data_IF_925037210024
#
_entry.id   IF_925037210024
#
_cell.length_a   1.000
_cell.length_b   1.000
_cell.length_c   1.000
_cell.angle_alpha   90.00
_cell.angle_beta   90.00
_cell.angle_gamma   90.00
#
_symmetry.space_group_name_H-M   'P 1'
#
loop_
_entity.id
_entity.type
_entity.pdbx_description
1 polymer ?
#
# COMPACT_ATOMS: atom_id res chain seq x y z
N UNK A 1 -62.07 -11.53 -11.90
CA UNK A 1 -61.30 -10.77 -11.08
C UNK A 1 -60.02 -10.67 -11.82
N UNK A 2 -59.75 -9.60 -12.15
CA UNK A 2 -58.39 -9.09 -12.58
C UNK A 2 -57.22 -8.55 -11.49
N UNK A 3 -56.04 -9.22 -11.43
CA UNK A 3 -55.29 -8.77 -10.58
C UNK A 3 -54.18 -8.06 -11.34
N UNK A 4 -54.28 -6.80 -11.38
CA UNK A 4 -53.19 -5.84 -12.03
C UNK A 4 -52.08 -5.49 -11.04
N UNK A 5 -51.26 -6.11 -11.53
CA UNK A 5 -49.22 -6.08 -10.76
C UNK A 5 -49.38 -4.33 -11.13
N UNK A 6 -48.54 -3.72 -10.13
CA UNK A 6 -47.70 -2.40 -10.52
C UNK A 6 -46.18 -2.30 -10.73
N UNK A 7 -46.66 -2.17 -12.01
CA UNK A 7 -45.14 -2.65 -12.73
C UNK A 7 -44.80 -0.58 -12.42
N UNK A 8 -43.85 -0.76 -11.39
CA UNK A 8 -42.52 0.58 -10.91
C UNK A 8 -41.73 -0.17 -10.13
N UNK A 9 -40.89 -0.80 -10.94
CA UNK A 9 -39.16 -0.89 -10.29
C UNK A 9 -38.57 -0.21 -11.23
N UNK A 10 -38.61 1.00 -11.88
CA UNK A 10 -37.75 2.04 -12.18
C UNK A 10 -37.06 3.51 -11.22
N UNK A 11 -36.14 3.07 -11.54
CA UNK A 11 -34.90 4.58 -10.58
C UNK A 11 -34.94 3.87 -8.97
N UNK A 12 -33.92 2.68 -8.97
CA UNK A 12 -32.84 1.98 -8.21
C UNK A 12 -31.37 3.36 -8.92
N UNK A 13 -31.50 4.07 -9.82
CA UNK A 13 -30.38 4.54 -10.36
C UNK A 13 -30.51 5.98 -9.13
N UNK A 14 -29.18 5.77 -8.74
CA UNK A 14 -29.08 7.30 -7.67
C UNK A 14 -28.51 8.34 -8.56
N UNK A 15 -29.54 9.71 -8.11
CA UNK A 15 -29.26 10.75 -9.11
C UNK A 15 -27.69 11.09 -9.79
N UNK A 16 -27.24 11.82 -11.01
CA UNK A 16 -26.22 11.72 -11.18
C UNK A 16 -25.21 12.81 -9.95
N UNK A 17 -26.11 13.42 -9.48
CA UNK A 17 -25.39 14.44 -8.80
C UNK A 17 -24.51 13.58 -7.60
N UNK A 18 -25.47 12.31 -7.16
CA UNK A 18 -24.15 12.18 -6.07
C UNK A 18 -23.08 10.82 -6.10
N UNK A 19 -23.11 11.43 -7.60
CA UNK A 19 -21.85 10.56 -7.93
C UNK A 19 -20.21 11.44 -7.59
N UNK A 20 -20.23 11.55 -6.76
CA UNK A 20 -18.75 11.74 -5.81
C UNK A 20 -17.45 11.62 -7.33
N UNK A 21 -16.67 12.30 -7.45
CA UNK A 21 -15.74 12.07 -8.25
C UNK A 21 -15.10 10.51 -7.92
N UNK A 22 -15.14 9.11 -8.46
CA UNK A 22 -14.75 7.94 -8.43
C UNK A 22 -13.07 8.25 -8.20
N UNK A 23 -12.00 9.37 -7.33
CA UNK A 23 -11.08 8.95 -7.32
C UNK A 23 -10.28 7.48 -7.68
N UNK A 24 -9.98 7.73 -8.64
CA UNK A 24 -9.06 5.92 -10.04
C UNK A 24 -8.10 5.60 -8.27
N UNK A 25 -8.21 4.53 -7.79
CA UNK A 25 -7.84 4.50 -6.89
C UNK A 25 -5.87 4.24 -7.37
N UNK A 26 -4.91 4.78 -6.99
CA UNK A 26 -3.78 4.27 -7.54
C UNK A 26 -3.86 2.90 -7.77
N UNK A 27 -3.12 2.68 -9.02
CA UNK A 27 -2.02 1.82 -9.60
C UNK A 27 -0.47 1.50 -10.26
N UNK A 28 0.00 0.79 -9.52
CA UNK A 28 1.09 1.31 -9.82
C UNK A 28 2.20 -0.24 -9.33
N UNK A 29 3.47 -0.11 -9.30
CA UNK A 29 4.32 -1.13 -9.16
C UNK A 29 5.22 -1.06 -7.74
N UNK A 30 5.38 -2.44 -7.54
CA UNK A 30 6.70 -2.22 -6.20
C UNK A 30 7.58 -3.16 -6.72
N UNK A 31 8.64 -2.61 -7.01
CA UNK A 31 9.60 -3.32 -7.56
C UNK A 31 11.08 -3.24 -6.08
N UNK A 32 10.97 -4.86 -5.89
CA UNK A 32 11.88 -5.72 -4.84
C UNK A 32 13.00 -5.59 -5.25
N UNK A 33 14.02 -4.25 -5.07
CA UNK A 33 15.53 -4.51 -5.40
C UNK A 33 16.18 -6.10 -4.19
N UNK A 34 16.94 -7.09 -5.08
CA UNK A 34 17.83 -8.07 -4.32
C UNK A 34 18.27 -8.01 -3.63
N UNK A 35 18.59 -8.15 -2.00
CA UNK A 35 19.38 -8.17 -1.30
C UNK A 35 20.79 -8.76 -1.51
N UNK A 36 21.87 -8.18 -2.20
CA UNK A 36 23.33 -8.77 -2.29
C UNK A 36 23.37 -9.94 -2.85
N UNK A 37 22.53 -11.16 -2.82
CA UNK A 37 23.01 -12.16 -3.33
C UNK A 37 22.81 -12.26 -4.82
N UNK A 38 23.99 -12.38 -5.62
CA UNK A 38 23.64 -12.04 -6.80
C UNK A 38 23.22 -12.83 -8.10
N UNK A 39 21.86 -13.56 -7.37
CA UNK A 39 21.03 -14.62 -8.16
C UNK A 39 19.75 -14.45 -8.39
N UNK A 40 19.23 -13.70 -7.17
CA UNK A 40 17.59 -13.29 -7.47
C UNK A 40 17.53 -12.16 -8.22
N UNK A 41 16.51 -12.49 -9.29
CA UNK A 41 16.08 -11.50 -10.23
C UNK A 41 15.09 -10.37 -9.36
N UNK A 42 15.39 -9.40 -9.55
CA UNK A 42 13.98 -8.30 -8.85
C UNK A 42 13.09 -8.32 -9.73
N UNK A 43 12.03 -8.45 -8.21
CA UNK A 43 10.85 -8.69 -8.46
C UNK A 43 9.94 -7.56 -8.25
N UNK A 44 9.03 -7.38 -9.36
CA UNK A 44 8.01 -6.64 -9.62
C UNK A 44 6.67 -6.93 -9.18
N UNK A 45 5.98 -6.30 -8.16
CA UNK A 45 4.37 -6.49 -7.59
C UNK A 45 3.88 -5.11 -8.25
N UNK A 46 2.90 -5.98 -8.96
CA UNK A 46 1.53 -4.68 -9.27
C UNK A 46 0.76 -4.53 -7.97
N UNK A 47 0.61 -3.63 -7.75
CA UNK A 47 -0.45 -2.88 -6.97
C UNK A 47 -1.40 -1.93 -6.64
N UNK A 48 -2.53 -1.84 -6.16
CA UNK A 48 -3.88 -0.95 -6.12
C UNK A 48 -3.65 -0.57 -4.55
N UNK A 49 -3.90 1.00 -4.84
CA UNK A 49 -3.75 1.69 -3.09
C UNK A 49 -5.72 1.42 -2.98
N UNK A 50 -6.17 0.62 -2.20
CA UNK A 50 -7.67 0.49 -1.61
C UNK A 50 -7.51 1.54 -0.42
N UNK A 51 -8.75 1.77 0.06
CA UNK A 51 -9.13 2.30 1.47
C UNK A 51 -7.96 3.65 1.80
N UNK A 52 -8.09 4.74 1.72
CA UNK A 52 -7.36 5.61 2.00
C UNK A 52 -7.62 6.38 3.22
N UNK A 53 -7.19 6.88 4.08
CA UNK A 53 -7.38 7.35 5.49
C UNK A 53 -6.77 8.50 5.26
N UNK A 54 -7.11 9.72 5.75
CA UNK A 54 -6.62 11.09 5.05
C UNK A 54 -6.36 11.26 3.63
N UNK A 55 -5.67 12.57 3.61
CA UNK A 55 -5.31 13.35 2.81
C UNK A 55 -3.92 12.66 2.09
N UNK A 56 -4.27 11.97 1.06
CA UNK A 56 -2.90 11.12 0.55
C UNK A 56 -2.48 11.33 -0.51
N UNK A 57 -3.11 12.37 -1.48
CA UNK A 57 -2.83 13.14 -2.85
C UNK A 57 -2.52 11.55 -3.45
N UNK A 58 -3.12 10.71 -4.13
CA UNK A 58 -2.46 9.56 -4.88
C UNK A 58 -2.22 10.16 -6.21
N UNK A 59 -2.85 11.43 -6.87
CA UNK A 59 -1.77 11.65 -8.12
C UNK A 59 -0.89 11.96 -8.02
N UNK A 60 -0.55 12.84 -6.52
CA UNK A 60 1.52 12.65 -7.05
C UNK A 60 2.09 11.26 -7.03
N UNK A 61 1.54 10.74 -6.47
CA UNK A 61 2.50 9.28 -6.39
C UNK A 61 3.10 9.07 -7.76
N UNK A 62 4.41 8.30 -7.48
CA UNK A 62 5.21 7.59 -9.05
C UNK A 62 4.43 6.07 -9.36
N UNK A 63 4.11 5.83 -10.62
CA UNK A 63 3.98 4.44 -10.91
C UNK A 63 4.48 3.27 -10.44
N UNK A 64 6.23 3.75 -10.28
CA UNK A 64 6.76 2.73 -9.43
C UNK A 64 7.52 3.23 -8.66
N UNK A 65 7.14 2.18 -7.15
CA UNK A 65 8.12 2.24 -6.25
C UNK A 65 9.50 0.96 -6.15
N UNK A 66 10.68 1.74 -5.56
CA UNK A 66 11.38 1.01 -5.21
C UNK A 66 11.49 0.27 -3.93
N UNK A 67 11.38 -0.26 -3.49
CA UNK A 67 11.73 -1.06 -1.99
C UNK A 67 13.23 -0.77 -1.49
N UNK A 68 13.20 -0.11 -1.08
CA UNK A 68 15.17 0.22 -1.07
C UNK A 68 15.43 -0.79 0.26
N UNK A 69 15.16 -0.70 1.52
CA UNK A 69 15.63 -1.07 2.45
C UNK A 69 14.27 -1.88 3.51
N UNK A 70 14.65 -3.16 3.90
CA UNK A 70 13.69 -3.53 5.00
C UNK A 70 14.50 -3.09 6.09
N UNK A 71 13.85 -2.81 7.47
CA UNK A 71 14.44 -2.16 8.82
C UNK A 71 13.34 -3.25 9.58
N UNK A 72 14.63 -4.15 10.88
CA UNK A 72 13.84 -4.94 11.79
C UNK A 72 13.48 -3.82 12.38
N UNK A 73 11.68 -4.40 12.70
CA UNK A 73 11.24 -3.56 13.81
C UNK A 73 11.66 -3.76 14.95
N UNK A 74 12.12 -2.55 15.91
CA UNK A 74 11.38 -3.33 17.89
C UNK A 74 10.19 -3.80 17.73
N UNK A 75 9.44 -2.92 17.50
CA UNK A 75 7.97 -3.55 17.74
C UNK A 75 7.04 -2.91 16.39
N UNK A 76 6.40 -3.13 15.64
CA UNK A 76 5.19 -3.00 14.81
C UNK A 76 3.96 -1.98 15.24
N UNK A 77 3.70 -2.65 16.57
CA UNK A 77 2.78 -1.47 17.60
C UNK A 77 3.49 -0.01 17.85
N UNK A 78 4.54 -0.39 17.79
CA UNK A 78 5.68 1.25 18.35
C UNK A 78 5.08 1.59 16.71
N UNK A 79 5.26 1.71 16.05
CA UNK A 79 5.07 2.03 14.32
C UNK A 79 3.48 2.84 14.27
N UNK A 80 2.64 2.01 14.46
CA UNK A 80 1.49 1.90 14.05
C UNK A 80 0.99 2.91 15.27
N UNK A 81 1.39 2.79 16.87
CA UNK A 81 1.12 3.89 17.57
C UNK A 81 2.05 5.56 17.27
N UNK A 82 2.94 5.45 16.64
CA UNK A 82 3.80 6.65 16.13
C UNK A 82 2.61 6.88 15.01
N UNK A 83 2.09 6.28 13.96
CA UNK A 83 1.26 6.81 13.30
C UNK A 83 0.08 7.35 13.40
N UNK A 84 -0.81 7.11 14.36
CA UNK A 84 -1.69 7.51 14.97
C UNK A 84 -1.75 8.61 15.73
N UNK A 85 -0.93 8.37 16.34
CA UNK A 85 -0.08 9.94 17.03
C UNK A 85 0.05 11.31 16.08
N UNK A 86 0.76 10.74 15.43
CA UNK A 86 1.17 11.96 13.96
C UNK A 86 0.08 12.32 13.00
N UNK A 87 -0.92 11.39 12.93
CA UNK A 87 -2.22 11.30 11.96
C UNK A 87 -1.83 11.31 10.18
N UNK A 88 -0.69 10.35 10.66
CA UNK A 88 0.13 10.27 8.81
C UNK A 88 -1.15 9.70 8.38
N UNK A 89 -1.42 10.01 6.94
CA UNK A 89 -2.30 9.55 6.19
C UNK A 89 -2.07 7.57 5.62
N UNK A 90 -3.21 7.19 5.74
CA UNK A 90 -2.86 5.88 5.49
C UNK A 90 -3.75 5.40 4.49
N UNK A 91 -3.59 4.22 3.82
CA UNK A 91 -3.70 3.47 2.85
C UNK A 91 -3.21 2.04 2.72
N UNK A 92 -4.12 1.09 2.23
CA UNK A 92 -4.32 -0.17 1.57
C UNK A 92 -3.59 -0.93 0.91
N UNK A 93 -2.26 -1.58 0.18
CA UNK A 93 -2.16 -2.05 -0.55
C UNK A 93 -2.44 -3.18 -1.06
N UNK A 94 -2.91 -3.75 -2.21
CA UNK A 94 -3.50 -4.62 -2.23
C UNK A 94 -2.92 -5.55 -3.79
N UNK A 95 -2.89 -6.43 -4.12
CA UNK A 95 -2.11 -7.11 -5.51
C UNK A 95 -2.84 -6.53 -6.61
N UNK A 96 -2.82 -5.82 -7.57
CA UNK A 96 -3.74 -5.68 -8.69
C UNK A 96 -4.37 -7.07 -9.54
N UNK A 97 -4.92 -6.73 -10.36
CA UNK A 97 -5.74 -7.91 -10.92
C UNK A 97 -5.13 -7.89 -12.16
N UNK A 98 -4.43 -8.52 -12.62
CA UNK A 98 -3.79 -8.43 -14.01
C UNK A 98 -4.37 -8.87 -15.10
N UNK A 99 -4.54 -9.02 -17.01
CA UNK A 99 -4.87 -9.57 -17.58
C UNK A 99 -4.88 -10.80 -17.97
N UNK A 100 -4.08 -11.59 -17.30
CA UNK A 100 -3.53 -12.33 -17.42
C UNK A 100 -4.19 -13.67 -15.93
N UNK A 101 -5.29 -14.65 -15.91
CA UNK A 101 -5.11 -15.25 -14.69
C UNK A 101 -3.99 -15.95 -14.17
N UNK A 102 -2.81 -16.38 -14.56
CA UNK A 102 -1.66 -16.86 -14.41
C UNK A 102 -0.50 -15.74 -13.47
N UNK A 103 -0.72 -14.99 -14.45
CA UNK A 103 0.24 -13.82 -13.67
C UNK A 103 -0.48 -12.82 -12.59
N UNK A 104 -1.90 -12.54 -12.43
CA UNK A 104 -2.68 -12.41 -11.25
C UNK A 104 -2.46 -13.59 -10.14
N UNK A 105 -2.21 -14.79 -10.66
CA UNK A 105 -1.99 -15.71 -9.42
C UNK A 105 -0.78 -15.52 -8.70
N UNK A 106 0.34 -15.62 -9.72
CA UNK A 106 1.78 -15.03 -9.51
C UNK A 106 2.46 -13.90 -9.41
N UNK A 107 1.45 -12.31 -9.10
CA UNK A 107 1.55 -11.48 -8.33
C UNK A 107 0.95 -11.52 -6.92
N UNK A 108 -0.78 -12.38 -6.79
CA UNK A 108 -0.94 -12.17 -5.41
C UNK A 108 -0.15 -13.03 -4.55
N UNK A 109 0.91 -14.13 -5.14
CA UNK A 109 1.45 -15.28 -4.29
C UNK A 109 2.77 -14.18 -3.95
N UNK A 110 2.92 -13.58 -4.42
CA UNK A 110 4.04 -12.69 -4.82
C UNK A 110 3.99 -11.50 -3.53
N UNK A 111 2.47 -10.51 -3.42
CA UNK A 111 2.33 -10.06 -2.28
C UNK A 111 2.30 -10.55 -0.98
N UNK A 112 1.62 -11.70 -1.05
CA UNK A 112 1.21 -12.98 0.43
C UNK A 112 2.57 -12.90 0.50
N UNK A 113 3.95 -13.24 -0.09
CA UNK A 113 5.02 -13.67 0.62
C UNK A 113 5.91 -12.62 0.70
N UNK A 114 5.89 -11.30 0.48
CA UNK A 114 6.02 -10.40 0.73
C UNK A 114 5.53 -9.96 2.51
N UNK A 115 4.40 -9.57 2.40
CA UNK A 115 3.71 -9.67 3.81
C UNK A 115 3.95 -10.40 4.68
N UNK A 116 4.00 -11.56 4.06
CA UNK A 116 4.36 -12.81 5.08
C UNK A 116 5.69 -12.72 5.99
N UNK A 117 6.32 -12.33 4.98
CA UNK A 117 8.31 -11.67 5.42
C UNK A 117 8.37 -10.81 6.26
N UNK A 118 7.76 -9.74 5.85
CA UNK A 118 7.69 -8.81 6.31
C UNK A 118 6.78 -8.79 8.16
N UNK A 119 5.75 -9.47 7.95
CA UNK A 119 5.22 -10.04 9.30
C UNK A 119 6.43 -11.13 10.44
N UNK A 120 7.14 -11.91 9.45
CA UNK A 120 7.32 -12.86 10.07
C UNK A 120 8.86 -12.40 10.91
N UNK A 121 9.52 -12.14 9.95
CA UNK A 121 11.01 -10.97 10.33
C UNK A 121 10.58 -9.79 11.43
N UNK A 122 9.43 -9.14 11.48
CA UNK A 122 9.14 -7.81 12.09
C UNK A 122 9.59 -7.09 11.93
N UNK A 123 9.53 -6.60 10.39
CA UNK A 123 10.38 -5.75 9.62
C UNK A 123 8.81 -5.13 8.39
N UNK A 124 10.05 -3.63 8.58
CA UNK A 124 8.83 -2.58 8.24
C UNK A 124 9.63 -2.60 6.42
N UNK A 125 9.34 -2.18 5.35
CA UNK A 125 9.83 -2.19 3.88
C UNK A 125 9.33 -0.57 3.74
N UNK A 126 10.83 0.23 2.80
CA UNK A 126 10.80 1.51 2.81
C UNK A 126 10.39 1.51 1.45
N UNK A 127 9.74 2.64 0.78
CA UNK A 127 9.29 2.77 -0.58
C UNK A 127 9.75 4.62 -0.81
N UNK A 128 10.63 5.02 -1.08
CA UNK A 128 10.68 6.64 -1.41
C UNK A 128 10.35 6.94 -2.43
N UNK A 129 9.75 8.18 -2.35
CA UNK A 129 9.42 8.63 -3.85
C UNK A 129 10.80 9.10 -4.96
N UNK A 130 11.50 8.60 -4.87
CA UNK A 130 12.79 8.65 -5.43
C UNK A 130 12.81 10.18 -6.57
N UNK A 131 12.25 11.52 -6.00
CA UNK A 131 12.62 12.56 -5.84
C UNK A 131 12.86 13.60 -5.18
N UNK A 132 14.18 13.72 -4.94
CA UNK A 132 14.98 14.25 -4.12
C UNK A 132 14.90 16.03 -4.51
N UNK A 133 14.34 16.84 -5.41
CA UNK A 133 14.33 17.76 -5.74
C UNK A 133 12.73 18.45 -5.45
N UNK A 134 12.04 17.32 -4.95
CA UNK A 134 10.49 17.64 -5.06
C UNK A 134 10.02 16.86 -3.86
N UNK A 135 10.83 16.21 -2.99
CA UNK A 135 9.80 15.19 -1.95
C UNK A 135 10.99 14.46 -1.21
N UNK A 136 11.99 15.52 -0.55
CA UNK A 136 13.73 15.00 0.11
C UNK A 136 12.59 14.06 1.44
N UNK A 137 13.21 12.94 1.61
CA UNK A 137 12.85 11.95 2.96
C UNK A 137 11.65 11.52 3.06
N UNK A 138 10.59 11.75 1.98
CA UNK A 138 9.55 11.70 2.03
C UNK A 138 9.08 9.99 1.23
N UNK A 139 7.87 9.38 1.28
CA UNK A 139 7.42 8.00 0.63
C UNK A 139 6.86 7.91 1.37
N UNK A 140 6.74 6.18 1.61
CA UNK A 140 5.92 5.13 2.00
C UNK A 140 6.75 4.29 2.99
N UNK A 141 5.77 4.49 3.76
CA UNK A 141 6.23 3.03 4.93
C UNK A 141 5.16 1.50 4.61
N UNK A 142 6.04 0.99 4.42
CA UNK A 142 4.70 -0.33 4.31
C UNK A 142 4.94 -1.27 5.39
N UNK A 143 4.11 -1.69 6.11
CA UNK A 143 3.97 -2.83 6.70
C UNK A 143 2.52 -3.76 6.59
N UNK A 144 2.90 -4.78 7.38
CA UNK A 144 1.95 -5.73 7.43
C UNK A 144 0.79 -5.35 8.34
N UNK A 145 -0.37 -5.97 7.94
CA UNK A 145 -1.54 -5.93 8.52
C UNK A 145 -1.95 -7.12 9.21
N UNK A 146 -2.10 -7.50 10.53
CA UNK A 146 -2.55 -8.37 11.65
C UNK A 146 -3.88 -8.90 10.86
N UNK A 147 -5.44 -8.04 10.20
CA UNK A 147 -6.07 -8.49 9.77
C UNK A 147 -6.25 -9.44 8.34
N UNK A 148 -4.93 -9.53 7.79
CA UNK A 148 -4.98 -10.27 6.39
C UNK A 148 -3.61 -10.30 6.13
N UNK A 149 -3.29 -11.43 5.85
CA UNK A 149 -1.67 -11.96 5.00
C UNK A 149 -1.51 -11.81 3.64
N UNK A 150 -2.24 -10.88 3.06
CA UNK A 150 -2.19 -10.70 1.77
C UNK A 150 -2.43 -8.72 1.43
N UNK A 151 -2.58 -8.32 2.69
CA UNK A 151 -2.81 -6.42 1.94
C UNK A 151 -1.64 -6.26 3.15
N UNK A 152 -1.12 -5.19 2.48
CA UNK A 152 0.07 -4.35 3.40
C UNK A 152 -0.63 -2.97 3.75
N UNK A 153 -0.21 -2.31 4.67
CA UNK A 153 -0.73 -0.98 5.26
C UNK A 153 0.39 -0.14 4.66
N UNK A 154 0.09 1.19 4.10
CA UNK A 154 0.85 2.22 3.75
C UNK A 154 0.67 3.43 4.98
N UNK A 155 1.65 3.45 5.11
CA UNK A 155 2.19 5.22 6.00
C UNK A 155 2.49 6.14 4.90
N UNK A 156 1.77 6.97 4.62
CA UNK A 156 2.20 8.24 3.21
C UNK A 156 3.28 9.35 3.89
N UNK A 157 3.79 9.30 3.83
CA UNK A 157 4.77 10.68 4.23
C UNK A 157 5.30 11.47 2.65
N UNK A 158 4.27 12.74 2.77
CA UNK A 158 4.42 13.52 1.59
C UNK A 158 5.38 15.11 1.36
N UNK A 159 5.47 15.69 2.95
CA UNK A 159 6.11 16.15 3.61
C UNK A 159 7.47 16.56 4.45
N UNK A 160 7.09 14.88 4.65
CA UNK A 160 7.61 14.91 6.22
C UNK A 160 9.04 14.03 5.99
N UNK A 161 9.95 13.89 6.30
CA UNK A 161 10.67 12.27 6.50
C UNK A 161 10.09 11.48 6.95
N UNK A 162 10.73 9.74 6.98
CA UNK A 162 10.61 8.92 7.28
C UNK A 162 10.97 9.57 8.76
N UNK A 163 10.74 8.64 10.56
CA UNK A 163 10.51 8.52 11.54
C UNK A 163 11.91 8.29 11.62
N UNK A 164 12.65 8.78 12.87
CA UNK A 164 14.04 8.32 13.45
C UNK A 164 14.26 7.11 13.65
N UNK A 165 13.53 6.25 13.85
CA UNK A 165 13.85 4.51 14.45
C UNK A 165 13.53 3.96 12.91
N UNK A 166 13.50 4.42 11.35
CA UNK A 166 13.83 3.93 10.56
C UNK A 166 14.89 3.89 10.13
N UNK A 167 15.76 3.11 10.17
CA UNK A 167 17.27 2.89 10.15
C UNK A 167 18.18 3.28 11.12
N UNK A 168 17.54 3.37 12.47
CA UNK A 168 18.40 3.16 13.95
C UNK A 168 18.61 1.83 13.52
N UNK A 169 19.75 1.17 13.28
CA UNK A 169 20.32 -0.03 13.61
C UNK A 169 19.89 -0.28 15.26
N UNK A 170 19.34 -1.47 15.55
CA UNK A 170 19.90 -1.47 17.23
C UNK A 170 21.04 -1.77 17.58
N UNK A 171 21.91 -0.20 18.14
CA UNK A 171 22.64 -0.51 18.81
C UNK A 171 22.73 -1.13 20.04
N UNK A 172 23.43 -2.48 19.82
CA UNK A 172 23.44 -3.33 21.09
C UNK A 172 24.03 -2.61 22.19
N UNK A 173 23.51 -3.18 23.47
CA UNK A 173 24.21 -2.86 24.77
C UNK A 173 25.25 -3.17 24.65
#
# INVERSE_FOLDING_TARGET
>A
MAFRLPTHLESLVPPPVAQRPEHKPWRGTFTLMPNGSATTASQVLYATAAETEGDNRTELWPANFFIQHMYPTIELQEIQSWVKRHSVPLCMFMPDRLPYSNDSKANEGGFRSLARFLSENKMIAVAPWNAPDRFSGAGILLFPTQASSGLLVGAIFLQTGFPPFVGSTPTSP
#
